data_IF_472844404293
#
_entry.id   IF_472844404293
#
_cell.length_a   1.000
_cell.length_b   1.000
_cell.length_c   1.000
_cell.angle_alpha   90.00
_cell.angle_beta   90.00
_cell.angle_gamma   90.00
#
_symmetry.space_group_name_H-M   'P 1'
#
loop_
_entity.id
_entity.type
_entity.pdbx_description
1 polymer ?
#
# COMPACT_ATOMS: atom_id res chain seq x y z
N UNK A 1 26.34 6.28 13.73
CA UNK A 1 26.66 4.94 13.40
C UNK A 1 26.10 4.50 12.06
N UNK A 2 27.24 3.88 11.70
CA UNK A 2 26.70 3.35 10.38
C UNK A 2 25.14 2.59 9.80
N UNK A 3 24.54 2.62 9.43
CA UNK A 3 23.44 1.92 8.73
C UNK A 3 24.11 0.85 8.15
N UNK A 4 23.71 -0.34 9.25
CA UNK A 4 24.10 -1.68 9.34
C UNK A 4 23.16 -2.03 8.50
N UNK A 5 24.35 -1.82 6.65
CA UNK A 5 22.94 -2.78 5.76
C UNK A 5 22.54 -4.01 6.23
N UNK A 6 21.47 -3.94 6.22
CA UNK A 6 20.37 -4.97 6.50
C UNK A 6 20.37 -5.62 5.33
N UNK A 7 21.24 -6.94 5.09
CA UNK A 7 21.32 -7.82 3.97
C UNK A 7 20.15 -8.81 4.37
N UNK A 8 18.74 -8.21 3.83
CA UNK A 8 17.73 -9.20 3.62
C UNK A 8 17.39 -10.11 2.77
N UNK A 9 17.92 -11.84 2.77
CA UNK A 9 17.82 -12.62 1.65
C UNK A 9 16.54 -12.57 1.64
N UNK A 10 16.21 -12.17 1.09
CA UNK A 10 14.48 -13.07 0.95
C UNK A 10 14.68 -14.53 0.49
N UNK A 11 13.44 -15.62 1.46
CA UNK A 11 13.53 -16.82 1.35
C UNK A 11 12.69 -17.71 0.31
N UNK A 12 13.61 -18.20 -0.15
CA UNK A 12 12.51 -19.24 -1.55
C UNK A 12 11.29 -19.75 -1.10
N UNK A 13 10.51 -18.99 -1.78
CA UNK A 13 9.04 -19.33 -1.67
C UNK A 13 8.94 -20.68 -2.02
N UNK A 14 8.61 -21.76 -1.32
CA UNK A 14 7.95 -22.90 -1.79
C UNK A 14 6.85 -23.29 -1.97
N UNK A 15 6.68 -23.77 -3.49
CA UNK A 15 5.13 -23.94 -3.83
C UNK A 15 4.51 -24.99 -3.37
N UNK A 16 3.21 -24.53 -2.19
CA UNK A 16 2.60 -25.63 -1.37
C UNK A 16 1.29 -25.44 -1.58
N UNK A 17 0.30 -26.78 -1.69
CA UNK A 17 -1.16 -26.71 -1.81
C UNK A 17 -1.69 -26.15 -0.94
N UNK A 18 -1.30 -25.65 0.10
CA UNK A 18 -2.31 -25.57 1.10
C UNK A 18 -0.83 -23.48 1.60
N UNK A 19 -2.12 -22.84 2.08
CA UNK A 19 -1.41 -21.39 2.12
C UNK A 19 -0.61 -21.23 3.31
N UNK A 20 0.81 -20.91 3.00
CA UNK A 20 2.14 -20.94 4.14
C UNK A 20 1.49 -20.05 5.20
N UNK A 21 1.73 -20.30 6.65
CA UNK A 21 1.93 -19.33 7.80
C UNK A 21 3.02 -18.98 8.26
N UNK A 22 3.96 -19.85 8.66
CA UNK A 22 5.08 -19.34 9.10
C UNK A 22 6.52 -20.38 8.31
N UNK A 23 7.83 -20.26 8.08
CA UNK A 23 8.62 -21.00 7.49
C UNK A 23 9.55 -21.54 8.45
N UNK A 24 9.74 -20.64 9.57
CA UNK A 24 9.86 -21.13 10.78
C UNK A 24 9.96 -20.86 12.44
N UNK A 25 8.15 -21.62 12.31
CA UNK A 25 7.64 -21.27 13.67
C UNK A 25 8.36 -21.34 15.49
N UNK A 26 8.04 -20.88 15.84
CA UNK A 26 8.72 -20.71 17.17
C UNK A 26 8.20 -21.77 17.89
N UNK A 27 8.91 -22.68 18.79
CA UNK A 27 8.63 -23.75 19.52
C UNK A 27 7.46 -23.48 20.12
N UNK A 28 7.15 -22.66 21.57
CA UNK A 28 5.91 -22.39 21.80
C UNK A 28 4.67 -22.55 20.96
N UNK A 29 4.43 -22.04 19.88
CA UNK A 29 3.69 -21.81 18.71
C UNK A 29 3.36 -23.15 18.00
N UNK A 30 4.71 -23.80 17.62
CA UNK A 30 4.25 -25.09 17.22
C UNK A 30 3.55 -26.35 18.38
N UNK A 31 4.17 -26.35 19.33
CA UNK A 31 3.13 -26.95 20.39
C UNK A 31 2.17 -26.68 20.46
N UNK A 32 1.70 -25.35 20.14
CA UNK A 32 0.32 -24.37 20.82
C UNK A 32 -0.42 -24.77 19.62
N UNK A 33 0.05 -24.90 18.69
CA UNK A 33 -0.98 -24.92 17.22
C UNK A 33 -1.43 -26.50 17.13
N UNK A 34 -0.50 -27.77 18.20
CA UNK A 34 -0.65 -28.87 17.76
C UNK A 34 -2.06 -28.80 18.27
N UNK A 35 -2.73 -30.30 17.42
CA UNK A 35 -4.19 -30.39 17.20
C UNK A 35 -4.22 -31.35 18.17
N UNK A 36 -5.31 -31.71 18.90
CA UNK A 36 -5.45 -33.38 19.51
C UNK A 36 -4.89 -34.80 19.13
N UNK A 37 -5.11 -34.36 17.82
CA UNK A 37 -4.92 -35.80 17.24
C UNK A 37 -3.35 -36.14 16.95
N UNK A 38 -2.34 -34.81 16.72
CA UNK A 38 -1.15 -34.85 16.97
C UNK A 38 -0.44 -35.60 18.35
N UNK A 39 -0.92 -35.00 19.56
CA UNK A 39 -0.83 -35.30 20.49
C UNK A 39 -1.39 -37.11 20.97
N UNK A 40 -2.49 -37.68 20.34
CA UNK A 40 -2.64 -38.64 20.51
C UNK A 40 -1.61 -39.87 19.64
N UNK A 41 -1.32 -38.37 18.36
CA UNK A 41 -0.58 -39.63 17.63
C UNK A 41 1.21 -39.73 18.11
N UNK A 42 1.82 -38.54 18.97
CA UNK A 42 3.05 -38.78 19.64
C UNK A 42 2.85 -39.51 20.86
N UNK A 43 1.85 -39.27 21.45
CA UNK A 43 1.97 -40.36 22.70
C UNK A 43 1.76 -42.17 22.14
N UNK A 44 1.18 -42.28 21.30
CA UNK A 44 1.19 -43.31 20.69
C UNK A 44 2.59 -43.98 20.22
N UNK A 45 3.12 -43.43 19.40
CA UNK A 45 4.26 -43.11 19.11
C UNK A 45 5.67 -43.42 20.15
N UNK A 46 5.47 -42.81 21.20
CA UNK A 46 6.37 -42.40 22.56
C UNK A 46 5.80 -43.76 23.44
N UNK A 47 4.56 -44.57 22.91
CA UNK A 47 4.58 -45.94 23.86
C UNK A 47 5.19 -46.97 22.96
N UNK A 48 5.30 -46.95 21.79
CA UNK A 48 5.94 -48.24 20.84
C UNK A 48 7.28 -48.85 21.37
N UNK A 49 8.47 -47.78 21.65
CA UNK A 49 9.48 -48.53 22.34
C UNK A 49 9.96 -49.01 23.59
N UNK A 50 9.09 -48.56 24.38
CA UNK A 50 8.53 -49.55 25.82
C UNK A 50 8.27 -50.71 25.38
N UNK A 51 6.91 -50.47 24.70
CA UNK A 51 5.99 -51.68 24.71
C UNK A 51 6.74 -52.65 23.99
N UNK A 52 7.53 -52.32 23.08
CA UNK A 52 8.09 -53.08 21.89
C UNK A 52 9.23 -54.07 22.74
N UNK A 53 10.02 -52.90 23.98
CA UNK A 53 10.53 -53.64 25.29
C UNK A 53 10.35 -54.98 26.65
N UNK A 54 8.95 -54.26 26.68
CA UNK A 54 8.12 -55.47 27.45
C UNK A 54 7.87 -56.54 26.71
N UNK A 55 7.55 -56.61 25.48
CA UNK A 55 7.02 -57.71 24.60
C UNK A 55 8.48 -58.57 24.36
N UNK A 56 9.43 -57.81 24.15
CA UNK A 56 10.55 -58.87 23.93
C UNK A 56 11.46 -59.28 24.97
N UNK A 57 11.14 -58.78 26.11
CA UNK A 57 11.75 -59.41 27.78
C UNK A 57 10.67 -60.40 27.73
N UNK A 58 9.36 -60.69 27.97
CA UNK A 58 8.50 -61.55 27.98
C UNK A 58 8.83 -62.95 26.60
N UNK A 59 9.36 -62.66 25.32
CA UNK A 59 9.35 -63.94 24.75
C UNK A 59 10.83 -64.06 24.82
N UNK A 60 12.10 -63.07 25.33
CA UNK A 60 13.70 -63.60 24.85
C UNK A 60 13.84 -62.79 26.00
N UNK A 61 13.43 -63.18 27.36
CA UNK A 61 14.22 -62.77 28.63
C UNK A 61 15.65 -62.42 28.32
N UNK A 62 16.05 -60.78 28.94
CA UNK A 62 17.60 -60.77 29.29
C UNK A 62 18.10 -61.10 30.17
N UNK A 63 17.73 -62.39 31.38
CA UNK A 63 18.11 -62.38 32.14
C UNK A 63 18.83 -61.17 33.17
N UNK A 64 18.54 -60.20 32.56
CA UNK A 64 19.18 -58.89 33.47
C UNK A 64 18.69 -58.50 34.70
N UNK A 65 19.56 -58.81 35.41
CA UNK A 65 19.53 -58.37 37.50
C UNK A 65 18.68 -58.05 37.63
N UNK A 66 17.80 -57.54 38.66
CA UNK A 66 16.71 -56.84 39.11
C UNK A 66 16.96 -55.50 39.25
N UNK A 67 17.73 -55.03 39.02
CA UNK A 67 18.19 -53.44 39.14
C UNK A 67 18.59 -53.10 37.34
N UNK A 68 18.90 -54.06 36.70
CA UNK A 68 18.69 -53.68 35.01
C UNK A 68 18.21 -53.54 33.97
N UNK A 69 17.08 -54.55 34.13
CA UNK A 69 15.95 -54.16 33.34
C UNK A 69 14.93 -52.70 33.65
N UNK A 70 14.55 -52.36 34.67
CA UNK A 70 14.16 -50.64 35.19
C UNK A 70 14.59 -49.67 34.24
N UNK A 71 16.08 -49.64 34.64
CA UNK A 71 16.70 -48.70 33.93
C UNK A 71 16.73 -48.49 32.48
N UNK A 72 16.80 -49.57 31.63
CA UNK A 72 16.51 -49.70 30.38
C UNK A 72 15.75 -49.70 29.84
N UNK A 73 14.33 -49.75 30.23
CA UNK A 73 12.66 -49.50 30.55
C UNK A 73 12.86 -47.80 30.17
N UNK A 74 13.06 -47.49 32.08
CA UNK A 74 13.13 -45.78 32.04
C UNK A 74 13.68 -44.71 31.10
N UNK A 75 14.86 -45.25 30.12
CA UNK A 75 15.24 -44.73 29.15
C UNK A 75 14.95 -45.01 27.85
N UNK A 76 14.27 -46.21 27.87
CA UNK A 76 13.08 -46.27 26.87
C UNK A 76 12.74 -45.53 26.91
N UNK A 77 11.32 -45.07 27.82
CA UNK A 77 10.58 -44.56 27.91
C UNK A 77 11.15 -42.85 28.05
N UNK A 78 11.94 -42.65 28.04
CA UNK A 78 12.64 -41.53 28.14
C UNK A 78 13.01 -40.70 26.35
N UNK A 79 13.69 -42.08 26.09
CA UNK A 79 13.42 -41.66 24.59
C UNK A 79 12.30 -41.89 23.67
N UNK A 80 11.11 -42.57 24.14
CA UNK A 80 9.76 -42.33 23.28
C UNK A 80 8.86 -41.33 23.63
N UNK A 81 9.21 -40.45 24.50
CA UNK A 81 8.78 -39.20 25.13
C UNK A 81 9.08 -38.31 24.29
N UNK A 82 10.50 -38.13 24.11
CA UNK A 82 11.40 -37.43 23.68
C UNK A 82 10.90 -37.64 21.77
N UNK A 83 11.18 -38.34 21.39
CA UNK A 83 10.23 -38.85 19.81
C UNK A 83 9.16 -38.55 19.86
N UNK A 84 8.05 -38.68 20.52
CA UNK A 84 6.45 -38.94 20.40
C UNK A 84 6.69 -36.73 20.54
N UNK A 85 7.48 -36.37 21.60
CA UNK A 85 7.03 -34.93 21.17
C UNK A 85 7.76 -34.25 19.87
N UNK A 86 9.07 -34.58 19.36
CA UNK A 86 9.43 -34.27 18.40
C UNK A 86 8.67 -34.60 16.89
N UNK A 87 7.74 -35.81 17.22
CA UNK A 87 6.59 -35.98 16.04
C UNK A 87 5.68 -35.07 16.15
N UNK A 88 4.74 -34.57 17.13
CA UNK A 88 3.78 -33.36 17.60
C UNK A 88 4.63 -32.29 16.89
N UNK A 89 5.89 -31.91 17.47
CA UNK A 89 6.38 -30.97 16.78
C UNK A 89 6.64 -30.89 14.98
N UNK A 90 6.87 -31.94 14.68
CA UNK A 90 7.18 -31.95 13.18
C UNK A 90 5.94 -32.01 12.38
N UNK A 91 4.74 -32.39 12.61
CA UNK A 91 3.07 -32.78 12.18
C UNK A 91 2.85 -31.17 12.11
N UNK A 92 3.15 -30.66 13.32
CA UNK A 92 2.26 -28.70 13.29
C UNK A 92 3.29 -28.28 13.03
N UNK A 93 4.80 -28.13 12.60
CA UNK A 93 5.38 -27.41 11.49
C UNK A 93 5.03 -27.78 10.03
N UNK A 94 4.68 -28.75 9.43
CA UNK A 94 4.15 -29.26 8.59
C UNK A 94 2.95 -28.68 7.81
N UNK A 95 2.32 -28.24 9.21
CA UNK A 95 0.76 -27.21 8.94
C UNK A 95 1.48 -25.62 8.43
N UNK A 96 2.58 -25.67 9.12
CA UNK A 96 2.65 -24.16 9.33
C UNK A 96 3.26 -23.77 7.96
N UNK A 97 4.28 -24.82 7.51
CA UNK A 97 4.59 -25.05 5.88
C UNK A 97 3.78 -24.95 4.85
N UNK A 98 2.28 -25.40 5.11
CA UNK A 98 1.37 -25.47 4.18
C UNK A 98 1.46 -26.47 3.27
N UNK A 99 2.38 -27.60 3.93
CA UNK A 99 2.52 -29.22 3.27
C UNK A 99 1.25 -30.19 3.81
N UNK A 100 0.53 -29.88 4.59
CA UNK A 100 -0.84 -30.12 4.98
C UNK A 100 -1.95 -29.55 4.91
N UNK A 101 -3.17 -30.05 5.10
CA UNK A 101 -4.40 -29.06 5.40
C UNK A 101 -4.27 -28.30 6.54
N UNK A 102 -4.14 -27.00 6.54
CA UNK A 102 -3.76 -25.80 7.90
C UNK A 102 -4.81 -25.11 8.03
N UNK A 103 -6.59 -24.91 7.57
CA UNK A 103 -7.25 -23.83 7.55
C UNK A 103 -7.41 -23.47 9.17
N UNK A 104 -8.17 -24.60 9.94
CA UNK A 104 -8.20 -24.18 11.39
C UNK A 104 -6.51 -23.06 11.94
N UNK A 105 -5.40 -23.37 11.84
CA UNK A 105 -4.33 -23.23 11.88
C UNK A 105 -4.11 -21.01 11.24
N UNK A 106 -4.65 -21.10 9.61
CA UNK A 106 -4.58 -19.92 9.06
C UNK A 106 -5.51 -19.21 9.89
N UNK A 107 -6.92 -19.29 10.36
CA UNK A 107 -7.60 -18.82 10.97
C UNK A 107 -6.78 -18.21 12.32
N UNK A 108 -6.45 -19.68 13.23
CA UNK A 108 -5.85 -19.01 14.66
C UNK A 108 -5.24 -17.80 14.45
N UNK A 109 -3.80 -18.30 13.70
CA UNK A 109 -2.90 -17.01 12.96
C UNK A 109 -3.36 -15.98 12.81
N UNK A 110 -4.11 -15.46 12.05
CA UNK A 110 -4.57 -14.35 11.38
C UNK A 110 -5.65 -13.50 12.81
N UNK A 111 -6.39 -14.40 13.57
CA UNK A 111 -6.63 -13.88 14.98
C UNK A 111 -5.66 -13.28 15.86
N UNK A 112 -4.52 -14.04 16.07
CA UNK A 112 -3.85 -13.91 16.87
C UNK A 112 -2.67 -12.70 16.91
N UNK A 113 -2.57 -12.75 15.18
CA UNK A 113 -1.58 -11.95 14.98
C UNK A 113 -2.49 -10.03 14.97
N UNK A 114 -3.85 -9.86 14.22
CA UNK A 114 -4.31 -9.38 14.45
C UNK A 114 -4.79 -8.51 15.73
N UNK A 115 -4.77 -9.25 16.60
CA UNK A 115 -5.14 -9.03 18.23
C UNK A 115 -3.56 -8.09 18.53
N UNK A 116 -2.60 -9.10 18.27
CA UNK A 116 -1.20 -8.25 18.43
C UNK A 116 -1.08 -7.19 17.88
N UNK A 117 -1.69 -6.67 16.76
CA UNK A 117 -1.31 -5.61 15.97
C UNK A 117 -2.59 -4.32 16.87
N UNK A 118 -3.58 -5.15 16.90
CA UNK A 118 -4.43 -4.01 17.50
C UNK A 118 -4.06 -3.35 18.94
N UNK A 119 -2.57 -4.32 19.67
CA UNK A 119 -2.33 -4.39 21.09
C UNK A 119 -1.18 -3.03 20.72
N UNK A 120 -0.80 -2.97 19.53
CA UNK A 120 0.74 -2.31 19.06
C UNK A 120 1.78 -3.26 19.56
N UNK A 121 1.68 -4.45 19.42
CA UNK A 121 2.83 -5.10 19.87
C UNK A 121 3.51 -5.86 18.69
N UNK A 122 4.65 -6.25 18.97
CA UNK A 122 5.51 -6.76 17.69
C UNK A 122 5.17 -8.02 17.52
N UNK A 123 4.21 -8.63 16.21
CA UNK A 123 4.22 -9.87 15.25
C UNK A 123 4.42 -11.01 16.33
N UNK A 124 5.80 -10.68 16.31
CA UNK A 124 6.74 -12.04 16.62
C UNK A 124 7.46 -12.06 18.05
N UNK A 125 7.07 -11.18 18.50
CA UNK A 125 7.55 -10.90 19.47
C UNK A 125 8.69 -10.29 19.39
N UNK A 126 9.66 -9.56 20.73
CA UNK A 126 10.93 -9.56 21.15
C UNK A 126 12.64 -10.43 21.19
N UNK A 127 13.44 -9.88 20.32
CA UNK A 127 14.62 -10.90 20.48
C UNK A 127 15.67 -9.76 21.68
N UNK A 128 16.46 -10.70 22.27
CA UNK A 128 17.92 -9.95 23.06
C UNK A 128 19.21 -9.92 21.98
N UNK A 129 18.69 -10.77 20.84
CA UNK A 129 19.72 -10.65 19.42
C UNK A 129 19.69 -9.54 18.93
N UNK A 130 20.90 -8.99 18.34
CA UNK A 130 20.96 -7.78 17.15
C UNK A 130 20.09 -8.59 16.11
N UNK A 131 19.80 -7.64 14.70
CA UNK A 131 18.92 -7.98 13.86
C UNK A 131 19.76 -8.67 12.92
N UNK A 132 21.18 -8.65 12.76
CA UNK A 132 22.32 -9.58 12.10
C UNK A 132 22.14 -10.66 12.66
N UNK A 133 22.20 -11.51 14.05
CA UNK A 133 21.96 -12.52 14.74
C UNK A 133 21.00 -12.72 14.61
N UNK A 134 19.98 -12.42 14.65
CA UNK A 134 18.25 -12.91 14.33
C UNK A 134 18.56 -13.30 12.79
N UNK A 135 18.89 -13.11 11.86
CA UNK A 135 19.16 -13.60 10.54
C UNK A 135 19.66 -14.80 10.68
N UNK A 136 20.42 -14.38 11.53
CA UNK A 136 21.49 -16.04 11.26
C UNK A 136 21.33 -17.41 11.92
N UNK A 137 20.14 -17.02 13.47
CA UNK A 137 19.28 -18.01 13.61
C UNK A 137 18.33 -18.33 12.98
N UNK A 138 17.26 -16.96 12.30
CA UNK A 138 16.47 -17.41 11.23
C UNK A 138 16.94 -18.39 10.34
N UNK A 139 18.69 -18.64 9.16
CA UNK A 139 18.59 -19.44 8.40
C UNK A 139 19.11 -20.67 8.85
N UNK A 140 19.71 -20.96 10.46
CA UNK A 140 19.95 -21.99 10.52
C UNK A 140 18.14 -23.09 11.17
N UNK A 141 17.61 -22.37 11.67
CA UNK A 141 16.39 -22.79 12.53
C UNK A 141 15.11 -23.17 11.05
N UNK A 142 15.51 -22.31 9.95
CA UNK A 142 14.48 -22.44 8.71
C UNK A 142 14.18 -24.13 8.39
N UNK A 143 12.97 -24.61 8.47
CA UNK A 143 12.69 -25.88 7.83
C UNK A 143 13.58 -27.36 9.01
N UNK A 144 14.26 -26.85 9.69
CA UNK A 144 14.87 -27.88 10.48
C UNK A 144 13.63 -28.64 11.20
N UNK A 145 12.64 -28.99 10.90
CA UNK A 145 11.86 -29.86 11.54
C UNK A 145 11.33 -30.73 10.62
N UNK A 146 12.38 -30.80 9.08
CA UNK A 146 12.54 -31.75 8.23
C UNK A 146 13.74 -32.45 8.93
N UNK A 147 14.41 -32.30 9.25
CA UNK A 147 15.45 -33.27 9.37
C UNK A 147 15.81 -33.65 11.10
N UNK A 148 14.57 -34.00 11.95
CA UNK A 148 14.23 -33.71 13.23
C UNK A 148 14.98 -35.06 13.15
N UNK A 149 15.35 -36.02 12.67
CA UNK A 149 15.57 -37.61 12.76
C UNK A 149 17.01 -37.16 12.85
N UNK A 150 17.91 -36.53 12.15
CA UNK A 150 19.18 -36.04 12.20
C UNK A 150 19.37 -35.21 13.22
N UNK A 151 19.03 -34.28 13.31
CA UNK A 151 19.38 -32.94 14.33
C UNK A 151 18.43 -32.25 14.91
N UNK A 152 17.71 -32.81 15.52
CA UNK A 152 16.80 -31.96 16.73
C UNK A 152 16.91 -30.42 17.29
N UNK A 153 16.44 -29.76 16.22
CA UNK A 153 16.88 -28.14 16.21
C UNK A 153 15.55 -27.54 16.18
N UNK A 154 15.10 -26.26 16.53
CA UNK A 154 14.10 -26.04 16.81
C UNK A 154 14.31 -24.46 17.09
N UNK A 155 13.00 -23.55 16.71
CA UNK A 155 13.10 -22.00 16.71
C UNK A 155 12.86 -21.63 18.21
N UNK A 156 14.05 -20.72 18.88
CA UNK A 156 14.58 -20.57 19.72
C UNK A 156 14.28 -19.14 20.42
N UNK A 157 14.68 -18.57 18.69
CA UNK A 157 14.50 -17.06 18.51
C UNK A 157 13.43 -15.99 18.25
N UNK A 158 12.74 -15.46 18.50
CA UNK A 158 11.86 -14.26 18.17
C UNK A 158 12.41 -13.46 16.80
N UNK A 159 12.34 -13.99 15.77
CA UNK A 159 13.38 -13.01 14.67
C UNK A 159 11.80 -12.58 13.88
N UNK A 160 12.54 -11.68 12.60
CA UNK A 160 11.21 -11.00 11.84
C UNK A 160 11.15 -11.50 10.53
N UNK A 161 12.14 -12.74 10.70
CA UNK A 161 12.14 -14.08 9.13
C UNK A 161 11.41 -14.65 8.64
N UNK A 162 9.96 -14.77 8.86
CA UNK A 162 8.84 -15.94 8.83
C UNK A 162 8.91 -16.45 7.31
N UNK A 163 8.90 -15.62 6.41
CA UNK A 163 9.24 -15.42 5.05
C UNK A 163 7.36 -15.83 4.68
N UNK A 164 6.48 -14.99 4.88
CA UNK A 164 5.28 -14.63 5.03
C UNK A 164 5.16 -13.19 4.99
N UNK A 165 4.38 -12.73 4.22
CA UNK A 165 4.14 -10.80 3.92
C UNK A 165 3.31 -10.57 5.38
N UNK A 166 3.50 -9.62 6.61
CA UNK A 166 2.94 -9.37 7.09
C UNK A 166 2.11 -8.07 7.34
N UNK A 167 1.94 -7.26 6.01
CA UNK A 167 1.27 -6.33 5.59
C UNK A 167 -0.49 -7.00 5.73
N UNK A 168 -0.37 -8.56 5.36
CA UNK A 168 -2.07 -8.87 4.85
C UNK A 168 -2.31 -8.25 6.72
N UNK A 169 -1.86 -8.73 7.79
CA UNK A 169 -2.23 -9.25 9.22
C UNK A 169 -2.62 -7.40 9.62
N UNK A 170 -1.84 -6.42 9.06
CA UNK A 170 -2.37 -4.90 9.28
C UNK A 170 -3.49 -4.37 8.41
N UNK A 171 -3.24 -4.95 7.17
CA UNK A 171 -4.40 -4.52 6.56
C UNK A 171 -6.07 -4.95 7.15
N UNK A 172 -5.90 -6.36 7.69
CA UNK A 172 -6.70 -6.61 8.33
C UNK A 172 -7.21 -6.04 9.53
N UNK A 173 -6.50 -5.79 10.25
CA UNK A 173 -6.47 -5.08 11.63
C UNK A 173 -7.28 -3.86 11.47
N UNK A 174 -6.60 -3.08 10.35
CA UNK A 174 -7.44 -2.21 9.91
C UNK A 174 -9.05 -1.75 9.72
N UNK A 175 -8.98 -2.97 8.76
CA UNK A 175 -10.51 -3.28 8.66
C UNK A 175 -11.46 -3.43 9.61
N UNK A 176 -11.15 -4.17 10.64
CA UNK A 176 -11.99 -4.46 12.16
C UNK A 176 -11.75 -3.40 12.96
N UNK A 177 -10.61 -2.51 13.01
CA UNK A 177 -11.01 -1.08 14.03
C UNK A 177 -11.79 -0.28 13.12
N UNK A 178 -11.78 -0.09 11.76
CA UNK A 178 -12.86 0.50 11.13
C UNK A 178 -14.19 0.18 11.45
N UNK A 179 -14.50 -1.05 11.27
CA UNK A 179 -15.94 -1.83 11.29
C UNK A 179 -16.34 -1.71 13.21
N UNK A 180 -15.63 -1.47 14.00
CA UNK A 180 -15.97 -1.74 15.17
C UNK A 180 -15.98 0.41 15.19
N UNK A 181 -15.17 1.01 14.87
CA UNK A 181 -14.98 2.19 14.58
C UNK A 181 -16.74 2.61 14.51
N UNK A 182 -17.13 2.25 13.48
CA UNK A 182 -18.48 2.38 12.14
C UNK A 182 -19.51 1.40 13.52
N UNK A 183 -19.36 0.66 14.19
CA UNK A 183 -20.80 -0.04 14.57
C UNK A 183 -20.46 0.90 16.21
N UNK A 184 -19.58 1.46 16.62
CA UNK A 184 -19.93 2.35 17.76
C UNK A 184 -20.46 3.57 17.62
N UNK A 185 -20.08 4.24 16.34
CA UNK A 185 -20.83 5.14 16.26
C UNK A 185 -22.26 4.87 15.90
N UNK A 186 -22.58 4.03 14.88
CA UNK A 186 -23.93 3.72 14.97
C UNK A 186 -24.87 3.42 15.89
N UNK A 187 -23.94 2.53 17.04
CA UNK A 187 -24.97 2.40 18.36
C UNK A 187 -25.02 3.94 19.20
N UNK A 188 -24.00 4.92 18.71
CA UNK A 188 -24.26 6.30 19.60
C UNK A 188 -25.19 7.26 19.04
N UNK A 189 -25.23 7.36 17.27
CA UNK A 189 -26.30 7.50 16.98
C UNK A 189 -27.68 7.12 17.01
N UNK A 190 -27.66 5.83 17.32
CA UNK A 190 -29.15 4.96 17.91
C UNK A 190 -29.55 5.53 19.36
N UNK A 191 -28.74 5.91 20.32
CA UNK A 191 -28.53 6.49 21.22
C UNK A 191 -29.30 7.68 21.03
N UNK A 192 -28.61 8.57 20.78
CA UNK A 192 -28.62 10.07 19.98
C UNK A 192 -30.31 10.38 19.74
N UNK A 193 -30.64 9.45 18.99
CA UNK A 193 -32.05 9.26 18.31
C UNK A 193 -33.00 8.88 19.43
N UNK A 194 -32.68 7.84 20.33
CA UNK A 194 -33.55 7.44 21.71
C UNK A 194 -33.38 8.45 22.34
N UNK A 195 -32.88 9.37 22.68
CA UNK A 195 -32.66 10.48 23.54
C UNK A 195 -33.79 11.61 22.80
N UNK A 196 -33.33 11.84 21.45
CA UNK A 196 -33.88 13.03 21.03
C UNK A 196 -35.29 12.53 20.82
N UNK A 197 -35.91 11.24 20.84
CA UNK A 197 -37.10 11.01 20.79
C UNK A 197 -38.22 10.85 22.08
N UNK A 198 -37.10 10.91 23.18
CA UNK A 198 -37.84 11.37 24.63
C UNK A 198 -37.84 12.90 25.02
N UNK A 199 -37.34 13.81 24.06
CA UNK A 199 -37.33 15.07 24.69
C UNK A 199 -38.41 15.83 23.86
N UNK A 200 -38.54 15.65 22.90
CA UNK A 200 -39.74 16.25 21.74
C UNK A 200 -40.92 16.22 21.93
N UNK A 201 -41.09 17.23 23.06
CA UNK A 201 -42.63 17.37 22.44
C UNK A 201 -42.70 18.86 21.30
N UNK A 202 -43.93 18.49 20.84
CA UNK A 202 -44.20 19.21 19.24
C UNK A 202 -44.21 20.50 19.29
N UNK A 203 -42.98 21.25 19.02
CA UNK A 203 -43.26 22.56 19.05
C UNK A 203 -41.73 22.93 19.00
N UNK A 204 -40.90 23.37 17.86
CA UNK A 204 -39.91 23.75 17.80
C UNK A 204 -38.44 23.35 16.72
N UNK A 205 -37.95 24.15 15.63
CA UNK A 205 -37.45 24.00 14.70
C UNK A 205 -36.27 22.86 14.44
N UNK A 206 -36.31 21.56 13.68
CA UNK A 206 -35.23 20.73 14.08
C UNK A 206 -33.74 20.71 13.32
N UNK A 207 -33.68 21.68 12.77
CA UNK A 207 -32.60 22.20 11.78
C UNK A 207 -31.73 23.37 12.41
N UNK A 208 -32.20 23.82 13.94
CA UNK A 208 -31.18 25.56 13.88
C UNK A 208 -29.75 25.16 14.30
N UNK A 209 -29.39 24.26 14.90
CA UNK A 209 -28.38 24.33 15.63
C UNK A 209 -26.96 22.71 14.79
N UNK A 210 -26.22 22.90 13.83
CA UNK A 210 -24.93 22.31 14.03
C UNK A 210 -24.12 23.41 13.53
N UNK A 211 -23.20 23.56 14.55
CA UNK A 211 -22.02 24.33 14.46
C UNK A 211 -20.84 24.34 12.91
N UNK A 212 -21.13 25.68 12.71
CA UNK A 212 -19.80 25.60 11.42
C UNK A 212 -18.60 25.94 11.55
N UNK A 213 -17.96 25.42 11.03
CA UNK A 213 -16.50 25.70 10.42
C UNK A 213 -15.96 24.97 9.37
N UNK A 214 -16.01 25.54 7.96
CA UNK A 214 -14.81 24.77 7.26
C UNK A 214 -13.63 25.90 7.17
N UNK A 215 -12.62 25.43 6.69
CA UNK A 215 -11.57 25.78 6.10
C UNK A 215 -10.68 24.96 4.94
N UNK A 216 -10.76 25.01 3.87
CA UNK A 216 -10.16 24.82 2.99
C UNK A 216 -8.38 25.04 2.90
N UNK A 217 -7.20 24.48 3.34
CA UNK A 217 -6.02 24.88 2.25
C UNK A 217 -5.23 23.22 1.81
N UNK A 218 -5.44 22.55 2.29
CA UNK A 218 -4.96 21.90 3.72
C UNK A 218 -5.16 20.28 4.02
N UNK A 219 -6.38 19.78 2.84
CA UNK A 219 -6.98 18.55 3.54
C UNK A 219 -5.93 17.33 3.49
N UNK A 220 -6.10 17.06 5.09
CA UNK A 220 -5.07 15.87 5.89
C UNK A 220 -6.10 14.71 6.30
N UNK A 221 -7.27 15.14 6.13
CA UNK A 221 -8.57 14.27 6.74
C UNK A 221 -9.47 14.25 5.48
N UNK A 222 -10.46 12.75 5.69
CA UNK A 222 -11.54 12.47 4.66
C UNK A 222 -12.74 13.23 5.39
N UNK A 223 -13.19 13.97 4.32
CA UNK A 223 -14.38 14.56 4.43
C UNK A 223 -15.23 13.91 3.99
N UNK A 224 -16.23 13.77 4.74
CA UNK A 224 -17.58 12.99 4.58
C UNK A 224 -18.99 13.84 3.42
N UNK A 225 -18.74 13.52 2.42
CA UNK A 225 -20.07 14.45 1.33
C UNK A 225 -20.93 14.28 2.03
N UNK A 226 -21.68 13.31 2.92
CA UNK A 226 -22.89 13.60 3.27
C UNK A 226 -22.86 14.99 4.44
N UNK A 227 -22.16 16.00 4.65
CA UNK A 227 -21.74 16.88 5.66
C UNK A 227 -22.24 18.50 4.98
N UNK A 228 -21.68 18.42 3.83
CA UNK A 228 -22.32 19.49 2.53
C UNK A 228 -23.09 19.63 2.37
N UNK A 229 -23.80 18.54 2.83
CA UNK A 229 -25.68 18.70 1.87
C UNK A 229 -26.72 18.52 2.72
N UNK A 230 -26.44 18.54 4.42
CA UNK A 230 -27.24 18.44 5.37
C UNK A 230 -27.41 20.44 6.20
N UNK A 231 -28.62 20.49 5.14
CA UNK A 231 -29.50 21.74 5.43
C UNK A 231 -29.03 22.75 6.52
N UNK A 232 -29.51 23.84 6.26
CA UNK A 232 -30.78 24.08 5.17
C UNK A 232 -30.49 24.82 3.75
N UNK A 233 -29.79 24.27 3.01
CA UNK A 233 -29.23 24.34 1.66
C UNK A 233 -30.36 23.91 0.46
N UNK A 234 -31.09 22.86 0.69
CA UNK A 234 -31.97 21.84 -0.18
C UNK A 234 -32.17 23.23 -0.90
N UNK A 235 -33.65 24.04 -0.58
CA UNK A 235 -34.10 24.83 -0.97
C UNK A 235 -33.41 26.25 -1.66
N UNK A 236 -32.16 26.46 -0.94
CA UNK A 236 -31.64 27.76 -1.35
C UNK A 236 -30.34 27.40 -2.97
N UNK A 237 -30.58 25.91 -2.96
CA UNK A 237 -29.33 25.54 -3.59
C UNK A 237 -27.83 25.88 -3.62
N UNK A 238 -27.84 26.38 -2.41
CA UNK A 238 -26.50 27.11 -1.99
C UNK A 238 -25.42 25.78 -1.98
N UNK A 239 -25.31 24.81 -1.23
CA UNK A 239 -24.47 23.27 -0.62
C UNK A 239 -24.34 22.83 -2.33
N UNK A 240 -25.28 23.15 -2.91
CA UNK A 240 -24.78 22.00 -4.72
C UNK A 240 -24.15 23.21 -5.24
N UNK A 241 -24.34 24.32 -5.25
CA UNK A 241 -23.35 25.78 -5.63
C UNK A 241 -22.02 25.41 -4.91
N UNK A 242 -21.81 25.33 -3.55
CA UNK A 242 -20.31 25.13 -3.35
C UNK A 242 -19.74 23.88 -3.60
N UNK A 243 -20.51 22.40 -3.73
CA UNK A 243 -20.22 21.44 -4.39
C UNK A 243 -19.60 21.46 -6.30
N UNK A 244 -20.48 22.56 -7.21
CA UNK A 244 -19.69 23.00 -8.02
C UNK A 244 -18.40 23.62 -7.67
N UNK A 245 -18.61 24.42 -7.34
CA UNK A 245 -17.17 25.24 -6.70
C UNK A 245 -16.05 24.75 -6.56
N UNK A 246 -16.14 23.06 -5.56
CA UNK A 246 -15.10 22.60 -5.00
C UNK A 246 -14.92 21.62 -6.47
N UNK A 247 -15.84 21.12 -7.92
CA UNK A 247 -15.62 20.41 -8.22
C UNK A 247 -14.89 21.13 -9.91
N UNK A 248 -15.21 22.40 -10.16
CA UNK A 248 -14.75 22.97 -10.59
C UNK A 248 -13.01 23.34 -10.25
N UNK A 249 -12.95 23.39 -9.24
CA UNK A 249 -11.36 23.76 -8.36
C UNK A 249 -10.62 22.64 -8.76
N UNK A 250 -11.24 21.21 -8.31
CA UNK A 250 -10.79 20.75 -8.41
C UNK A 250 -10.24 19.82 -9.61
N UNK A 251 -10.68 20.20 -10.82
CA UNK A 251 -11.02 20.11 -12.22
C UNK A 251 -9.68 20.69 -12.92
N UNK A 252 -9.49 22.21 -12.21
CA UNK A 252 -8.43 22.89 -12.63
C UNK A 252 -7.04 22.40 -11.30
N UNK A 253 -7.04 22.36 -10.70
CA UNK A 253 -5.99 21.51 -9.74
C UNK A 253 -4.99 20.33 -10.96
N UNK A 254 -6.16 18.95 -10.85
CA UNK A 254 -6.23 18.32 -11.34
C UNK A 254 -5.61 18.54 -13.02
N UNK A 255 -6.08 19.41 -13.53
CA UNK A 255 -5.38 19.52 -15.20
C UNK A 255 -4.37 20.32 -15.14
N UNK A 256 -4.31 20.91 -13.65
CA UNK A 256 -2.83 21.47 -14.68
C UNK A 256 -1.87 20.13 -13.86
N UNK A 257 -2.02 19.79 -12.77
CA UNK A 257 -1.06 17.99 -12.73
C UNK A 257 -0.85 17.21 -13.54
N UNK A 258 -2.01 17.19 -14.42
CA UNK A 258 -1.99 16.08 -15.65
C UNK A 258 -0.95 16.56 -16.58
N UNK A 259 -1.27 18.18 -17.18
CA UNK A 259 -0.42 18.13 -17.89
C UNK A 259 1.02 18.65 -17.64
N UNK A 260 1.61 18.71 -16.01
CA UNK A 260 2.89 18.51 -15.68
C UNK A 260 3.22 17.26 -15.86
N UNK A 261 2.60 15.93 -15.56
CA UNK A 261 3.13 14.88 -15.58
C UNK A 261 3.03 14.36 -17.13
N UNK A 262 2.28 14.80 -17.59
CA UNK A 262 1.72 14.19 -19.47
C UNK A 262 3.43 14.87 -20.12
N UNK A 263 4.02 16.28 -19.37
CA UNK A 263 5.16 16.75 -20.38
C UNK A 263 6.45 16.21 -19.28
N UNK A 264 6.29 15.58 -18.17
CA UNK A 264 7.10 14.69 -17.87
C UNK A 264 7.59 13.00 -18.71
N UNK A 265 6.34 13.11 -18.44
CA UNK A 265 6.36 11.14 -18.90
C UNK A 265 6.78 11.13 -20.81
N UNK A 266 6.35 12.51 -21.62
CA UNK A 266 6.95 12.93 -22.79
C UNK A 266 8.55 13.04 -23.01
N UNK A 267 9.00 13.63 -21.59
CA UNK A 267 10.47 14.02 -21.48
C UNK A 267 11.38 12.77 -20.69
N UNK A 268 10.80 11.86 -20.21
CA UNK A 268 11.41 10.27 -19.59
C UNK A 268 11.53 9.68 -20.98
N UNK A 269 10.19 9.36 -21.95
CA UNK A 269 9.96 8.76 -23.34
C UNK A 269 11.55 9.33 -24.09
N UNK A 270 11.90 10.41 -24.00
CA UNK A 270 12.80 11.21 -25.30
C UNK A 270 14.16 10.98 -24.45
N UNK A 271 14.19 10.81 -23.50
CA UNK A 271 15.61 10.27 -22.59
C UNK A 271 15.79 9.07 -22.90
N UNK A 272 14.49 8.23 -22.79
CA UNK A 272 15.01 6.48 -22.39
C UNK A 272 15.44 6.04 -24.36
N UNK A 273 14.81 6.60 -25.22
CA UNK A 273 14.98 6.86 -26.55
C UNK A 273 16.30 7.09 -26.42
N UNK A 274 16.67 8.35 -26.25
CA UNK A 274 18.45 8.78 -26.46
C UNK A 274 19.31 7.80 -25.61
N UNK A 275 19.40 7.56 -24.56
CA UNK A 275 19.92 6.11 -24.23
C UNK A 275 19.99 4.84 -24.62
N UNK A 276 18.99 4.45 -25.27
CA UNK A 276 18.52 3.27 -26.19
C UNK A 276 19.48 3.33 -27.62
N UNK A 277 19.77 4.84 -27.91
CA UNK A 277 20.36 5.03 -29.12
C UNK A 277 22.21 5.00 -28.77
N UNK A 278 22.54 5.86 -27.90
CA UNK A 278 23.72 5.67 -26.96
C UNK A 278 24.36 4.15 -26.77
N UNK A 279 23.45 3.27 -26.21
CA UNK A 279 23.92 2.00 -25.15
C UNK A 279 23.81 0.87 -26.81
N UNK A 280 23.13 1.42 -27.88
CA UNK A 280 23.76 0.79 -29.33
C UNK A 280 24.86 0.93 -30.02
N UNK A 281 25.41 2.05 -29.54
CA UNK A 281 26.85 2.07 -30.17
C UNK A 281 27.80 2.17 -29.18
N UNK A 282 27.67 1.91 -27.73
CA UNK A 282 28.51 1.33 -26.74
C UNK A 282 28.67 0.03 -26.49
N UNK A 283 29.89 -0.96 -27.04
CA UNK A 283 29.96 -2.08 -26.71
C UNK A 283 29.94 -2.50 -25.21
N UNK A 284 29.39 -1.02 -24.23
CA UNK A 284 29.28 -1.79 -22.53
C UNK A 284 27.87 -2.03 -22.45
N UNK A 285 27.18 -3.31 -23.26
CA UNK A 285 25.44 -3.33 -23.07
C UNK A 285 25.22 -3.60 -21.26
N UNK A 286 26.12 -4.13 -20.19
CA UNK A 286 25.90 -4.85 -19.57
C UNK A 286 25.44 -3.68 -18.55
N UNK A 287 26.23 -2.44 -18.14
CA UNK A 287 25.83 -1.44 -17.32
C UNK A 287 24.69 -0.58 -17.90
N UNK A 288 24.45 -0.39 -19.00
CA UNK A 288 23.74 0.76 -19.80
C UNK A 288 22.22 -0.04 -19.51
N UNK A 289 21.45 -1.59 -19.47
CA UNK A 289 20.47 -2.46 -19.40
C UNK A 289 20.18 -2.10 -17.72
N UNK A 290 21.51 -2.09 -16.92
CA UNK A 290 20.56 -1.97 -15.23
C UNK A 290 20.45 -0.73 -15.51
N UNK A 291 20.70 0.61 -15.91
CA UNK A 291 19.77 2.27 -15.71
C UNK A 291 18.86 1.91 -16.41
N UNK A 292 19.06 1.52 -18.26
CA UNK A 292 17.52 1.91 -19.03
C UNK A 292 16.21 0.64 -17.92
N UNK A 293 16.85 0.17 -17.34
CA UNK A 293 15.38 -0.74 -16.56
C UNK A 293 14.82 0.49 -15.25
N UNK A 294 15.90 1.04 -14.77
CA UNK A 294 15.57 2.67 -13.27
C UNK A 294 14.55 3.09 -14.52
N UNK A 295 14.99 4.02 -15.65
CA UNK A 295 14.11 4.27 -16.14
C UNK A 295 13.05 4.21 -16.93
N UNK A 296 13.02 2.84 -17.61
CA UNK A 296 11.62 2.04 -17.77
C UNK A 296 10.56 2.00 -16.23
N UNK A 297 10.85 1.67 -15.39
CA UNK A 297 10.48 1.50 -13.96
C UNK A 297 10.14 3.03 -13.56
N UNK A 298 10.62 4.14 -13.52
CA UNK A 298 10.07 5.53 -13.61
C UNK A 298 9.40 5.97 -14.38
N UNK A 299 9.35 5.59 -16.09
CA UNK A 299 8.45 5.95 -17.20
C UNK A 299 6.95 5.36 -16.91
N UNK A 300 7.39 3.95 -16.44
CA UNK A 300 5.73 3.58 -16.20
C UNK A 300 5.29 4.13 -15.08
N UNK A 301 5.86 4.52 -13.97
CA UNK A 301 5.02 5.11 -12.46
C UNK A 301 4.77 6.39 -13.06
N UNK A 302 5.59 7.18 -13.63
CA UNK A 302 4.73 8.71 -14.26
C UNK A 302 3.38 8.14 -14.92
N UNK A 303 3.89 7.55 -16.12
CA UNK A 303 2.31 6.81 -16.79
C UNK A 303 0.96 6.64 -15.94
N UNK A 304 1.29 5.70 -15.05
CA UNK A 304 0.33 5.42 -13.88
C UNK A 304 -0.31 6.65 -13.29
N UNK A 305 0.54 7.45 -12.80
CA UNK A 305 -0.05 8.73 -12.23
C UNK A 305 -0.86 9.48 -13.10
N UNK A 306 -0.05 9.33 -14.05
CA UNK A 306 -0.96 10.19 -15.23
C UNK A 306 -2.75 9.62 -15.49
N UNK A 307 -2.74 8.23 -15.86
CA UNK A 307 -4.05 7.77 -16.29
C UNK A 307 -4.66 8.08 -14.83
N UNK A 308 -4.43 8.21 -13.70
CA UNK A 308 -4.65 8.17 -12.44
C UNK A 308 -5.90 9.92 -12.67
N UNK A 309 -4.84 10.73 -12.48
CA UNK A 309 -5.12 12.14 -12.60
C UNK A 309 -6.44 12.47 -13.98
N UNK A 310 -5.78 11.67 -14.61
CA UNK A 310 -6.81 11.30 -15.93
C UNK A 310 -8.14 11.60 -15.51
N UNK A 311 -8.53 9.85 -15.20
CA UNK A 311 -9.39 9.30 -14.42
C UNK A 311 -10.54 10.05 -12.75
N UNK A 312 -9.18 10.92 -12.12
CA UNK A 312 -9.92 11.73 -10.95
C UNK A 312 -10.26 12.73 -11.72
N UNK A 313 -10.11 13.21 -13.09
CA UNK A 313 -10.88 14.37 -13.29
C UNK A 313 -11.72 14.06 -14.20
N UNK A 314 -11.88 13.04 -14.89
CA UNK A 314 -13.27 12.50 -15.12
C UNK A 314 -14.12 12.30 -14.03
N UNK A 315 -13.60 11.40 -12.90
CA UNK A 315 -14.72 12.22 -11.93
C UNK A 315 -15.29 13.10 -11.32
N UNK A 316 -14.44 14.22 -11.21
CA UNK A 316 -15.09 15.28 -10.65
C UNK A 316 -16.39 16.13 -12.11
N UNK A 317 -15.72 15.94 -13.26
CA UNK A 317 -16.66 16.22 -14.39
C UNK A 317 -17.56 15.16 -14.20
N UNK A 318 -18.21 13.88 -13.86
CA UNK A 318 -18.99 13.36 -13.48
C UNK A 318 -19.81 13.97 -12.17
N UNK A 319 -19.27 14.67 -11.30
CA UNK A 319 -19.87 15.19 -9.93
C UNK A 319 -19.99 16.14 -10.31
N UNK A 320 -20.02 16.91 -10.95
CA UNK A 320 -20.47 18.46 -11.56
C UNK A 320 -21.51 18.36 -12.04
N UNK A 321 -21.50 17.59 -13.56
CA UNK A 321 -22.76 17.06 -14.08
C UNK A 321 -23.97 16.75 -13.11
N UNK A 322 -23.66 15.81 -12.54
CA UNK A 322 -24.98 15.80 -11.53
C UNK A 322 -25.11 16.98 -10.42
N UNK A 323 -24.31 17.24 -10.18
CA UNK A 323 -24.75 18.56 -9.21
C UNK A 323 -25.24 19.43 -10.12
N UNK A 324 -24.52 20.25 -11.03
CA UNK A 324 -25.36 20.84 -12.14
C UNK A 324 -26.89 20.26 -12.24
N UNK A 325 -27.27 18.94 -12.21
CA UNK A 325 -28.82 18.57 -12.72
C UNK A 325 -29.56 18.62 -11.21
N UNK A 326 -28.94 18.64 -10.02
CA UNK A 326 -29.78 18.88 -8.94
C UNK A 326 -30.06 20.33 -8.33
N UNK A 327 -29.04 21.23 -9.16
CA UNK A 327 -29.33 22.69 -9.07
C UNK A 327 -30.45 22.98 -9.41
N UNK A 328 -30.46 22.88 -10.98
CA UNK A 328 -31.41 23.01 -12.47
C UNK A 328 -33.00 22.50 -11.53
N UNK A 329 -32.73 21.49 -11.04
CA UNK A 329 -34.34 20.57 -10.53
C UNK A 329 -34.81 21.70 -8.88
N UNK A 330 -33.78 22.17 -8.64
CA UNK A 330 -33.79 23.33 -7.08
C UNK A 330 -34.20 24.58 -7.40
N UNK A 331 -33.37 25.08 -8.61
CA UNK A 331 -33.73 26.11 -9.09
C UNK A 331 -35.31 26.32 -9.84
N UNK A 332 -35.39 25.08 -10.73
CA UNK A 332 -37.13 25.22 -11.32
C UNK A 332 -38.11 24.86 -10.44
N UNK A 333 -37.77 23.99 -9.30
CA UNK A 333 -38.99 23.71 -9.07
C UNK A 333 -39.31 24.15 -7.28
N UNK A 334 -37.83 24.68 -6.99
CA UNK A 334 -37.92 25.73 -5.64
C UNK A 334 -38.20 24.57 -4.54
N UNK A 335 -39.28 25.26 -3.43
CA UNK A 335 -40.48 24.28 -2.21
C UNK A 335 -40.92 22.97 -2.98
N UNK A 336 -41.54 22.95 -3.85
CA UNK A 336 -42.21 21.61 -4.53
C UNK A 336 -41.17 20.31 -4.63
N UNK A 337 -39.84 20.67 -4.78
CA UNK A 337 -39.19 19.61 -4.98
C UNK A 337 -39.01 18.59 -3.58
N UNK A 338 -38.98 19.47 -2.20
CA UNK A 338 -39.38 19.17 -0.81
C UNK A 338 -40.85 18.94 -0.52
N UNK A 339 -41.72 19.28 -0.99
CA UNK A 339 -43.40 18.98 -0.56
C UNK A 339 -43.75 17.87 -1.25
N UNK A 340 -43.55 17.36 -2.33
CA UNK A 340 -44.08 16.35 -3.40
C UNK A 340 -43.03 15.53 -3.00
N UNK A 341 -43.79 13.65 -3.43
CA UNK A 341 -42.93 12.87 -2.80
C UNK A 341 -41.64 12.12 -4.22
N UNK A 342 -42.40 12.84 -5.43
CA UNK A 342 -41.62 12.47 -6.49
C UNK A 342 -40.53 13.36 -6.28
N UNK A 343 -40.46 14.57 -6.08
CA UNK A 343 -39.46 15.77 -5.93
C UNK A 343 -38.12 14.88 -4.95
N UNK A 344 -39.03 14.50 -3.96
CA UNK A 344 -38.00 13.72 -2.61
C UNK A 344 -37.51 12.71 -2.79
N UNK A 345 -37.97 11.74 -3.87
CA UNK A 345 -37.46 10.39 -4.47
C UNK A 345 -36.56 10.97 -5.31
N UNK A 346 -36.18 11.91 -6.07
CA UNK A 346 -35.49 12.59 -6.97
C UNK A 346 -34.43 13.01 -6.73
N UNK A 347 -34.11 13.96 -5.72
CA UNK A 347 -33.32 14.32 -4.23
C UNK A 347 -32.55 13.62 -3.89
N UNK A 348 -33.20 12.53 -3.51
CA UNK A 348 -32.57 11.13 -2.92
C UNK A 348 -31.87 10.41 -3.64
N UNK A 349 -32.04 10.32 -5.25
CA UNK A 349 -31.54 9.25 -5.84
C UNK A 349 -30.53 10.24 -6.40
N UNK A 350 -30.59 11.52 -6.59
CA UNK A 350 -29.38 12.48 -7.16
C UNK A 350 -28.16 11.84 -6.00
N UNK A 351 -28.33 12.73 -4.59
CA UNK A 351 -27.79 12.56 -3.69
C UNK A 351 -26.80 10.96 -3.67
N UNK A 352 -27.56 10.19 -4.14
CA UNK A 352 -26.59 9.06 -3.78
C UNK A 352 -25.70 8.52 -4.90
N UNK A 353 -26.27 9.16 -5.83
CA UNK A 353 -25.40 9.20 -7.58
C UNK A 353 -24.18 10.06 -6.93
N UNK A 354 -24.70 11.48 -6.28
CA UNK A 354 -23.43 12.54 -5.62
C UNK A 354 -22.34 11.49 -4.47
N UNK A 355 -22.61 10.80 -3.42
CA UNK A 355 -22.08 10.14 -2.61
C UNK A 355 -21.60 9.54 -3.26
N UNK A 356 -21.48 8.23 -4.17
CA UNK A 356 -21.26 7.15 -4.98
C UNK A 356 -19.77 7.59 -5.71
N UNK A 357 -20.26 9.03 -6.39
CA UNK A 357 -19.38 9.68 -7.17
C UNK A 357 -18.31 10.01 -6.31
N UNK A 358 -18.42 10.09 -4.87
CA UNK A 358 -17.54 11.22 -4.50
C UNK A 358 -16.65 9.91 -3.44
N UNK A 359 -17.32 9.21 -3.24
CA UNK A 359 -16.45 7.66 -2.81
C UNK A 359 -15.25 7.40 -3.85
N UNK A 360 -15.80 7.34 -4.83
CA UNK A 360 -15.21 7.12 -6.03
C UNK A 360 -13.73 8.29 -5.97
N UNK A 361 -14.09 9.02 -6.06
CA UNK A 361 -13.36 10.45 -6.03
C UNK A 361 -12.32 9.90 -4.74
N UNK A 362 -12.40 9.86 -3.71
CA UNK A 362 -11.44 9.51 -2.40
C UNK A 362 -10.72 8.43 -2.57
N UNK A 363 -11.34 7.37 -3.20
CA UNK A 363 -10.47 6.28 -3.54
C UNK A 363 -9.30 6.26 -4.92
N UNK A 364 -9.42 6.85 -5.53
CA UNK A 364 -8.83 7.39 -6.89
C UNK A 364 -7.51 7.82 -5.84
N UNK A 365 -7.83 9.18 -5.45
CA UNK A 365 -6.85 10.27 -4.78
C UNK A 365 -6.29 9.64 -4.01
N UNK A 366 -6.67 9.06 -3.20
CA UNK A 366 -5.98 7.94 -2.18
C UNK A 366 -4.83 7.10 -2.89
N UNK A 367 -5.24 6.79 -3.95
CA UNK A 367 -3.96 5.66 -5.04
C UNK A 367 -3.25 6.62 -5.75
N UNK A 368 -4.05 7.56 -6.18
CA UNK A 368 -2.71 8.79 -6.92
C UNK A 368 -1.62 9.63 -5.81
N UNK A 369 -2.20 9.99 -4.45
CA UNK A 369 -1.45 10.44 -3.77
C UNK A 369 -0.35 9.45 -3.13
N UNK A 370 -0.60 8.17 -3.03
CA UNK A 370 0.52 6.98 -2.96
C UNK A 370 1.79 6.78 -3.75
N UNK A 371 1.19 7.05 -5.15
CA UNK A 371 1.97 7.02 -6.29
C UNK A 371 2.90 8.10 -6.63
N UNK A 372 2.09 9.48 -6.08
CA UNK A 372 3.06 10.38 -6.38
C UNK A 372 4.10 10.22 -5.13
N UNK A 373 3.57 10.02 -3.67
CA UNK A 373 4.57 10.13 -2.64
C UNK A 373 5.70 9.41 -3.15
N UNK A 374 5.68 7.93 -3.85
CA UNK A 374 6.58 7.17 -4.04
C UNK A 374 8.06 7.53 -5.46
N UNK A 375 7.04 8.26 -6.41
CA UNK A 375 7.86 9.32 -7.56
C UNK A 375 8.65 10.29 -6.59
N UNK A 376 7.77 11.55 -5.36
CA UNK A 376 9.03 11.78 -4.89
C UNK A 376 10.09 11.45 -4.01
N UNK A 377 9.92 10.04 -3.06
CA UNK A 377 10.51 9.28 -2.79
C UNK A 377 11.82 8.85 -3.65
N UNK A 378 11.67 8.55 -4.83
CA UNK A 378 12.70 7.90 -5.65
C UNK A 378 13.29 9.09 -6.21
N UNK A 379 12.39 10.45 -6.46
CA UNK A 379 13.53 11.22 -7.08
C UNK A 379 14.97 11.66 -6.29
N UNK A 380 14.07 11.98 -4.71
CA UNK A 380 15.18 12.39 -3.87
C UNK A 380 16.15 11.18 -3.18
N UNK A 381 16.05 9.92 -3.85
CA UNK A 381 16.90 8.47 -3.77
C UNK A 381 17.60 8.64 -4.92
N UNK A 382 17.54 10.00 -6.00
CA UNK A 382 18.56 9.31 -7.06
C UNK A 382 19.53 10.50 -6.85
N UNK A 383 20.97 10.76 -6.83
CA UNK A 383 21.66 11.23 -6.69
C UNK A 383 21.44 12.50 -7.92
N UNK A 384 21.82 13.41 -6.98
CA UNK A 384 21.39 14.86 -7.55
C UNK A 384 22.61 15.13 -9.47
N UNK A 385 23.83 14.32 -8.79
CA UNK A 385 25.25 14.12 -9.58
C UNK A 385 25.36 13.04 -10.87
N UNK A 386 24.02 12.09 -10.79
CA UNK A 386 23.93 10.82 -11.64
C UNK A 386 23.42 11.04 -13.12
N UNK A 387 22.50 11.80 -13.51
CA UNK A 387 22.40 12.88 -14.35
C UNK A 387 23.51 13.58 -15.32
N UNK A 388 23.90 14.43 -14.29
CA UNK A 388 24.79 15.85 -14.42
C UNK A 388 25.82 14.93 -14.95
N UNK A 389 26.39 13.80 -14.33
CA UNK A 389 28.24 13.19 -14.43
C UNK A 389 27.67 12.59 -15.25
N UNK A 390 26.97 11.95 -15.69
CA UNK A 390 26.14 10.67 -17.01
C UNK A 390 26.52 11.81 -18.24
N UNK A 391 25.83 12.97 -18.28
CA UNK A 391 25.54 13.74 -19.07
C UNK A 391 27.01 14.20 -19.61
N UNK A 392 27.70 14.61 -18.36
CA UNK A 392 29.12 15.32 -18.73
C UNK A 392 29.86 14.32 -18.87
N UNK A 393 30.16 12.89 -19.18
CA UNK A 393 30.63 11.57 -19.30
C UNK A 393 30.36 11.70 -20.37
N UNK A 394 29.39 11.37 -20.94
CA UNK A 394 28.79 10.95 -21.79
C UNK A 394 29.24 12.04 -23.29
N UNK A 395 29.01 13.40 -22.81
CA UNK A 395 29.75 14.98 -23.98
C UNK A 395 31.60 14.49 -23.94
N UNK A 396 32.31 14.25 -22.87
CA UNK A 396 33.75 13.92 -23.04
C UNK A 396 33.77 13.02 -23.86
N UNK A 397 33.20 11.79 -23.70
CA UNK A 397 33.42 10.25 -23.74
C UNK A 397 33.51 10.98 -25.85
N UNK A 398 33.02 11.59 -26.25
CA UNK A 398 32.55 12.04 -27.75
C UNK A 398 33.37 12.73 -28.31
N UNK A 399 34.43 14.03 -27.21
CA UNK A 399 35.75 14.81 -27.64
C UNK A 399 36.68 14.01 -28.17
N UNK A 400 36.78 13.17 -27.10
CA UNK A 400 37.97 12.18 -26.94
C UNK A 400 38.52 11.37 -28.58
N UNK A 401 38.15 11.27 -29.35
CA UNK A 401 37.61 10.25 -30.82
C UNK A 401 37.45 10.91 -31.92
N UNK A 402 38.48 12.57 -31.66
CA UNK A 402 38.98 12.72 -32.88
C UNK A 402 40.50 12.54 -33.04
N UNK A 403 40.60 11.37 -33.90
CA UNK A 403 41.93 10.59 -34.50
C UNK A 403 41.60 9.75 -35.47
N UNK A 404 40.82 10.25 -36.59
CA UNK A 404 40.61 8.88 -38.00
C UNK A 404 39.96 9.01 -38.60
N UNK A 405 40.03 9.89 -40.06
CA UNK A 405 39.19 9.78 -41.18
C UNK A 405 38.31 9.06 -41.12
N UNK A 406 37.38 9.68 -41.91
CA UNK A 406 36.57 9.06 -43.33
C UNK A 406 35.11 8.62 -43.20
N UNK A 407 34.77 8.21 -41.62
CA UNK A 407 33.03 7.99 -41.66
C UNK A 407 32.08 8.83 -40.91
N UNK A 408 33.26 10.42 -40.73
CA UNK A 408 32.31 11.56 -39.56
C UNK A 408 31.15 12.19 -40.05
N UNK A 409 31.14 12.02 -41.37
CA UNK A 409 29.69 13.39 -42.33
C UNK A 409 28.38 12.64 -41.67
N UNK A 410 28.08 11.42 -41.18
CA UNK A 410 26.66 10.81 -40.73
C UNK A 410 26.38 11.41 -39.60
N UNK A 411 27.13 11.26 -38.43
CA UNK A 411 26.84 11.54 -37.13
C UNK A 411 27.05 12.91 -37.03
N UNK A 412 27.52 14.20 -38.01
CA UNK A 412 27.63 15.67 -37.68
C UNK A 412 25.98 15.56 -37.64
N UNK A 413 25.22 15.17 -38.07
CA UNK A 413 23.83 15.58 -38.94
C UNK A 413 22.74 15.20 -38.16
N UNK A 414 22.64 14.37 -37.30
CA UNK A 414 21.52 13.68 -35.94
C UNK A 414 22.76 14.86 -34.58
N UNK A 415 23.36 15.23 -34.20
CA UNK A 415 23.39 15.81 -33.99
C UNK A 415 23.39 17.52 -33.85
N UNK A 416 23.50 17.63 -34.77
CA UNK A 416 22.86 18.93 -35.18
C UNK A 416 21.20 18.96 -34.51
N UNK A 417 20.27 18.39 -35.35
CA UNK A 417 19.01 17.77 -34.70
C UNK A 417 18.64 17.87 -33.28
N UNK A 418 19.33 16.99 -32.62
CA UNK A 418 19.24 17.82 -30.74
C UNK A 418 19.77 18.98 -30.29
N UNK A 419 20.56 19.79 -30.98
CA UNK A 419 20.84 21.08 -30.58
C UNK A 419 19.58 22.04 -31.05
N UNK A 420 18.90 21.63 -32.01
CA UNK A 420 17.83 22.35 -32.71
C UNK A 420 16.61 22.10 -31.96
N UNK A 421 16.85 21.36 -30.94
CA UNK A 421 15.38 20.86 -29.97
C UNK A 421 15.67 22.03 -28.64
N UNK A 422 17.15 22.14 -28.53
CA UNK A 422 17.67 23.20 -27.72
C UNK A 422 16.66 24.04 -27.60
N UNK A 423 17.30 24.83 -29.29
CA UNK A 423 16.74 25.89 -29.40
C UNK A 423 15.02 25.86 -29.66
N UNK A 424 14.43 25.06 -30.20
CA UNK A 424 12.84 25.07 -29.89
C UNK A 424 12.38 25.19 -28.56
N UNK A 425 12.99 24.76 -27.27
CA UNK A 425 13.10 24.93 -25.63
C UNK A 425 12.97 26.43 -25.42
N UNK A 426 13.95 26.90 -25.78
CA UNK A 426 14.63 28.07 -25.73
C UNK A 426 13.55 29.28 -26.42
N UNK A 427 13.07 28.64 -27.32
CA UNK A 427 11.71 29.53 -28.43
C UNK A 427 10.55 29.13 -27.02
N UNK A 428 10.32 28.55 -26.85
CA UNK A 428 9.22 28.24 -26.53
C UNK A 428 9.56 28.84 -24.82
N UNK A 429 10.57 28.98 -24.06
CA UNK A 429 10.55 29.60 -23.08
C UNK A 429 10.58 31.25 -23.04
N UNK A 430 11.07 31.67 -24.39
CA UNK A 430 11.13 33.30 -24.49
C UNK A 430 9.88 33.69 -24.86
N UNK A 431 8.98 32.73 -25.40
CA UNK A 431 7.39 32.96 -25.81
C UNK A 431 6.60 33.12 -24.29
N UNK A 432 6.73 31.81 -23.78
CA UNK A 432 6.37 31.78 -22.15
C UNK A 432 6.24 33.46 -21.53
N UNK A 433 8.15 33.64 -21.52
CA UNK A 433 8.18 35.30 -20.61
C UNK A 433 7.81 36.14 -21.13
N UNK A 434 7.23 36.11 -22.88
CA UNK A 434 6.72 37.61 -23.42
C UNK A 434 5.38 37.05 -23.43
N UNK A 435 4.63 36.63 -23.13
CA UNK A 435 3.13 36.30 -22.54
C UNK A 435 3.36 36.09 -21.21
N UNK A 436 3.85 36.32 -20.27
CA UNK A 436 3.91 36.78 -18.87
C UNK A 436 4.18 37.75 -18.71
N UNK A 437 4.44 38.66 -19.68
CA UNK A 437 5.05 39.99 -19.24
C UNK A 437 4.08 40.85 -19.76
N UNK A 438 2.85 40.84 -20.51
CA UNK A 438 1.94 41.20 -21.15
C UNK A 438 1.10 41.74 -21.02
N UNK A 439 0.62 41.18 -19.72
CA UNK A 439 -0.81 40.93 -18.90
C UNK A 439 -0.79 42.42 -17.49
N UNK A 440 0.15 42.87 -17.30
CA UNK A 440 0.56 43.74 -16.18
C UNK A 440 0.08 44.87 -16.18
N UNK A 441 0.07 45.90 -17.89
CA UNK A 441 -0.09 46.60 -17.95
C UNK A 441 -1.27 47.79 -18.70
N UNK A 442 -2.11 46.75 -18.67
CA UNK A 442 -3.80 47.14 -18.57
C UNK A 442 -4.75 47.10 -17.70
N UNK A 443 -4.49 47.04 -16.00
CA UNK A 443 -5.42 47.89 -15.24
C UNK A 443 -4.72 49.15 -14.18
N UNK A 444 -4.25 50.09 -15.23
CA UNK A 444 -3.80 51.38 -14.64
C UNK A 444 -4.29 52.59 -15.41
N UNK A 445 -5.45 52.69 -15.58
CA UNK A 445 -5.71 53.82 -16.46
C UNK A 445 -7.19 53.84 -17.61
N UNK A 446 -8.12 54.54 -16.23
CA UNK A 446 -9.75 54.69 -16.17
C UNK A 446 -9.84 54.89 -15.12
N UNK A 447 -9.79 55.59 -14.48
CA UNK A 447 -10.31 56.68 -13.33
C UNK A 447 -9.50 57.67 -12.88
N UNK A 448 -10.26 58.78 -13.81
CA UNK A 448 -10.64 60.31 -13.83
C UNK A 448 -10.49 61.39 -14.89
N UNK A 449 -11.51 61.80 -14.83
CA UNK A 449 -11.83 63.23 -15.38
C UNK A 449 -13.41 62.96 -16.47
N UNK A 450 -14.60 63.42 -16.08
CA UNK A 450 -15.80 64.17 -16.37
C UNK A 450 -16.04 64.85 -15.66
N UNK A 451 -15.64 66.15 -15.19
CA UNK A 451 -15.91 67.59 -14.57
C UNK A 451 -15.21 67.92 -15.44
N UNK A 452 -16.69 69.05 -16.52
CA UNK A 452 -15.52 70.31 -17.10
C UNK A 452 -17.02 71.42 -17.22
N UNK A 453 -16.99 72.58 -17.18
CA UNK A 453 -18.09 73.60 -17.28
C UNK A 453 -19.30 73.50 -18.15
N UNK A 454 -20.10 73.86 -18.33
CA UNK A 454 -21.00 74.87 -18.44
C UNK A 454 -22.78 74.49 -18.03
#
# INVERSE_FOLDING_TARGET
MADEQKVFIPPKRVNTDYPIIDTDPHWRRAFGYARGEDWLYGAGMAAVGPAFMLVTERYAPSFAGKGAFPMAFRLGCAVGLLAGAGLVYQRSCLRFYGWTENEREVKMDMREMVDKVKRGEPLYGKSDLTPYMQGVAARNSRYSALMANVVPWANFVNHNQHGVDTAKYYQQAERELEAERLSKAGKQISSIHRLSKLRAQPGENKWAKVDVSYTSAVWEEPVAASEVFIVPTVVSGQGTRQLLSIADQGMSDLGAQTRAFAQEAKTVDHEQIAIKIAAKELSAQFRALGILKIFESYAALIQQVHDLAEHLAGKFGQLQKVAQGVLEEQEEKGDELTQTPEGVKKLTISLKCVSTVWAGIISIWAEFKKLRDEIEKGQAAQPPLAQQQFRENLLLGMDGRKGGGTAASRHHLIATRLVDAEAEKALVEEFVEKCTVGDSRQEAGEDRQRDGPQ
#
